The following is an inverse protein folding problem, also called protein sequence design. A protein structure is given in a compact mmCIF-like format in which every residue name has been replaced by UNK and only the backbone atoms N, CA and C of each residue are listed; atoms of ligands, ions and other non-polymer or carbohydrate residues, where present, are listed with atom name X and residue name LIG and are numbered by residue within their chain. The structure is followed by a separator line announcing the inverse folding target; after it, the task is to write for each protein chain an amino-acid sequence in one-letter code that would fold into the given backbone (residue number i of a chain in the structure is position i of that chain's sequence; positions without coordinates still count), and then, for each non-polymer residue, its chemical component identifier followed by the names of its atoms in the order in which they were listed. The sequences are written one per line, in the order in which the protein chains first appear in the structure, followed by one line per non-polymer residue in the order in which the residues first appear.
data_IF_768041458656
#
_entry.id   IF_768041458656
#
_cell.length_a   1.000
_cell.length_b   1.000
_cell.length_c   1.000
_cell.angle_alpha   90.00
_cell.angle_beta   90.00
_cell.angle_gamma   90.00
#
_symmetry.space_group_name_H-M   'P 1'
#
loop_
_entity.id
_entity.type
_entity.pdbx_description
1 polymer ?
#
# COMPACT_ATOMS: atom_id res chain seq x y z
N UNK A 1 25.37 -42.50 0.63
CA UNK A 1 25.57 -43.20 1.97
C UNK A 1 26.26 -43.41 2.80
N UNK A 2 25.78 -43.69 4.00
CA UNK A 2 26.18 -43.82 5.17
C UNK A 2 27.01 -44.95 5.88
N UNK A 3 28.02 -44.79 6.77
CA UNK A 3 27.88 -45.05 8.03
C UNK A 3 27.97 -44.36 9.42
N UNK A 4 27.24 -44.73 9.85
CA UNK A 4 26.79 -44.34 11.55
C UNK A 4 27.99 -44.98 12.63
N UNK A 5 28.53 -44.12 13.17
CA UNK A 5 30.03 -45.13 13.93
C UNK A 5 29.01 -44.40 15.46
N UNK A 6 28.37 -45.66 16.20
CA UNK A 6 28.05 -46.20 17.74
C UNK A 6 29.56 -46.18 18.66
N UNK A 7 28.83 -45.58 19.84
CA UNK A 7 30.21 -45.60 20.32
C UNK A 7 28.78 -46.32 22.13
N UNK A 8 29.60 -47.07 22.51
CA UNK A 8 28.76 -47.57 24.19
C UNK A 8 29.70 -47.21 25.09
N UNK A 9 29.26 -46.21 26.10
CA UNK A 9 29.17 -46.54 27.40
C UNK A 9 27.82 -46.92 28.28
N UNK A 10 28.67 -47.46 29.90
CA UNK A 10 26.73 -48.19 30.23
C UNK A 10 26.64 -47.18 31.31
N UNK A 11 25.08 -47.30 31.73
CA UNK A 11 24.67 -46.49 32.45
C UNK A 11 24.53 -47.40 33.70
N UNK A 12 25.03 -47.31 34.80
CA UNK A 12 24.69 -48.10 36.20
C UNK A 12 23.49 -47.21 36.85
N UNK A 13 22.68 -48.64 37.27
CA UNK A 13 21.05 -48.55 37.63
C UNK A 13 21.19 -48.64 39.37
N UNK A 14 21.64 -47.82 40.07
CA UNK A 14 20.95 -47.98 41.50
C UNK A 14 20.08 -48.26 41.71
N UNK A 15 19.88 -49.18 42.42
CA UNK A 15 18.47 -49.63 42.95
C UNK A 15 18.20 -48.95 44.91
N UNK A 16 16.52 -48.79 44.29
CA UNK A 16 16.04 -47.92 45.87
C UNK A 16 14.75 -48.65 45.73
N UNK A 17 14.61 -49.24 47.21
CA UNK A 17 12.99 -49.65 47.50
C UNK A 17 11.89 -48.93 47.51
N UNK A 18 10.32 -49.41 47.23
CA UNK A 18 9.92 -48.55 47.27
C UNK A 18 8.56 -48.26 48.95
N UNK A 19 9.23 -47.29 48.99
CA UNK A 19 8.55 -46.83 50.66
C UNK A 19 7.22 -46.52 50.21
N UNK A 20 6.20 -46.82 51.27
CA UNK A 20 4.12 -46.78 50.88
C UNK A 20 3.98 -45.18 50.51
N UNK A 21 3.03 -45.45 50.51
CA UNK A 21 1.86 -44.23 50.40
C UNK A 21 1.73 -43.91 51.32
N UNK A 22 2.00 -43.07 52.04
CA UNK A 22 1.23 -42.24 53.35
C UNK A 22 -0.12 -41.45 53.12
N UNK A 23 -1.11 -42.09 53.80
CA UNK A 23 -2.57 -41.77 53.77
C UNK A 23 -3.15 -40.70 54.33
N UNK A 24 -2.28 -39.29 54.33
CA UNK A 24 -2.59 -38.61 55.05
C UNK A 24 -3.35 -37.36 53.95
N UNK A 25 -4.89 -37.66 53.97
CA UNK A 25 -5.78 -36.76 53.63
C UNK A 25 -5.50 -35.66 53.91
N UNK A 26 -6.00 -34.44 52.93
CA UNK A 26 -5.79 -33.03 53.94
C UNK A 26 -6.68 -32.69 55.18
N UNK A 27 -6.46 -32.10 56.02
CA UNK A 27 -6.85 -31.56 57.29
C UNK A 27 -8.09 -29.92 56.31
N UNK A 28 -9.07 -30.27 57.69
CA UNK A 28 -10.08 -29.81 57.19
C UNK A 28 -9.65 -28.03 57.32
N UNK A 29 -8.59 -27.88 58.05
CA UNK A 29 -8.29 -26.59 57.75
C UNK A 29 -6.92 -26.29 56.74
N UNK A 30 -6.95 -27.29 56.09
CA UNK A 30 -5.73 -27.07 54.62
C UNK A 30 -6.56 -26.87 53.66
N UNK A 31 -7.98 -27.54 53.98
CA UNK A 31 -8.98 -27.52 52.63
C UNK A 31 -9.95 -25.95 52.96
N UNK A 32 -9.96 -25.65 54.16
CA UNK A 32 -10.59 -24.16 54.43
C UNK A 32 -9.47 -23.27 53.54
N UNK A 33 -8.07 -23.63 54.19
CA UNK A 33 -6.77 -22.86 53.69
C UNK A 33 -6.96 -22.34 51.88
N UNK A 34 -7.01 -23.72 51.64
CA UNK A 34 -6.87 -24.14 49.62
C UNK A 34 -8.30 -23.43 49.34
N UNK A 35 -9.39 -23.11 50.00
CA UNK A 35 -10.71 -23.00 49.52
C UNK A 35 -10.95 -21.28 49.51
N UNK A 36 -10.45 -20.93 50.95
CA UNK A 36 -10.08 -19.22 51.63
C UNK A 36 -8.94 -18.44 49.81
N UNK A 37 -8.28 -19.27 49.64
CA UNK A 37 -7.37 -19.06 48.83
C UNK A 37 -7.80 -19.19 47.41
N UNK A 38 -8.62 -19.80 46.74
CA UNK A 38 -8.71 -20.17 45.72
C UNK A 38 -10.24 -18.82 45.45
N UNK A 39 -11.04 -18.95 46.57
CA UNK A 39 -11.72 -17.89 46.81
C UNK A 39 -11.42 -16.09 46.64
N UNK A 40 -9.80 -16.04 47.07
CA UNK A 40 -9.18 -14.55 46.56
C UNK A 40 -9.18 -14.79 45.18
N UNK A 41 -8.35 -15.46 44.90
CA UNK A 41 -7.99 -15.72 43.37
C UNK A 41 -8.88 -15.61 42.32
N UNK A 42 -10.04 -16.42 42.74
CA UNK A 42 -11.24 -16.31 41.57
C UNK A 42 -11.48 -14.79 40.98
N UNK A 43 -11.38 -14.93 39.75
CA UNK A 43 -12.09 -13.57 38.93
C UNK A 43 -12.96 -13.08 39.57
N UNK A 44 -12.93 -11.40 39.18
CA UNK A 44 -14.07 -10.83 40.05
C UNK A 44 -15.32 -11.45 39.05
N UNK A 45 -16.55 -11.84 39.50
CA UNK A 45 -17.40 -12.43 38.77
C UNK A 45 -17.78 -11.59 37.65
N UNK A 46 -17.77 -11.74 36.55
CA UNK A 46 -17.37 -11.03 35.64
C UNK A 46 -18.72 -10.25 35.73
N UNK A 47 -19.00 -9.02 35.91
CA UNK A 47 -20.41 -8.41 36.09
C UNK A 47 -20.61 -8.08 34.70
N UNK A 48 -22.14 -9.05 34.62
CA UNK A 48 -23.30 -9.20 33.86
C UNK A 48 -22.70 -7.53 32.27
N UNK A 49 -22.72 -8.01 31.21
CA UNK A 49 -22.05 -7.28 30.59
C UNK A 49 -23.00 -6.03 30.22
N UNK A 50 -22.72 -5.01 30.85
CA UNK A 50 -23.77 -3.57 30.62
C UNK A 50 -24.39 -3.87 29.12
N UNK A 51 -25.71 -3.78 30.08
CA UNK A 51 -26.98 -3.98 28.61
C UNK A 51 -26.66 -3.32 27.06
N UNK A 52 -26.45 -4.66 26.21
CA UNK A 52 -25.80 -3.80 25.06
C UNK A 52 -26.64 -2.28 24.47
N UNK A 53 -25.78 -1.16 24.47
CA UNK A 53 -26.03 -0.38 24.22
C UNK A 53 -26.51 -0.06 23.09
N UNK A 54 -27.22 -0.95 22.43
CA UNK A 54 -28.24 -1.17 21.22
C UNK A 54 -28.40 0.77 20.70
N UNK A 55 -28.48 0.70 21.77
CA UNK A 55 -29.18 2.29 21.30
C UNK A 55 -28.36 3.59 20.90
N UNK A 56 -26.59 3.38 21.02
CA UNK A 56 -25.80 4.26 20.60
C UNK A 56 -25.17 3.89 19.48
N UNK A 57 -24.68 2.45 19.11
CA UNK A 57 -24.12 1.73 18.15
C UNK A 57 -25.91 1.71 16.88
N UNK A 58 -26.68 1.48 17.46
CA UNK A 58 -27.48 1.61 16.32
C UNK A 58 -27.76 3.15 16.23
N UNK A 59 -27.55 4.38 16.54
CA UNK A 59 -27.89 5.61 16.27
C UNK A 59 -26.16 5.89 14.96
N UNK A 60 -25.20 5.48 15.03
CA UNK A 60 -24.11 5.17 14.16
C UNK A 60 -24.70 3.92 12.98
N UNK A 61 -25.47 3.03 13.14
CA UNK A 61 -25.87 2.07 11.95
C UNK A 61 -26.15 2.47 11.06
N UNK A 62 -26.28 4.22 10.64
CA UNK A 62 -27.00 4.03 9.28
C UNK A 62 -26.54 5.26 8.61
N UNK A 63 -25.52 6.32 9.04
CA UNK A 63 -24.83 7.46 8.45
C UNK A 63 -23.49 6.45 7.98
N UNK A 64 -22.95 6.65 6.98
CA UNK A 64 -21.51 6.77 6.62
C UNK A 64 -20.40 7.53 7.33
N UNK A 65 -19.44 6.00 7.57
CA UNK A 65 -18.02 7.10 8.25
C UNK A 65 -17.60 8.14 6.86
N UNK A 66 -17.56 9.28 7.64
CA UNK A 66 -17.08 10.38 6.41
C UNK A 66 -15.74 11.04 7.37
N UNK A 67 -14.94 11.28 5.94
CA UNK A 67 -13.95 12.01 6.88
C UNK A 67 -13.53 12.79 5.75
N UNK A 68 -12.59 14.24 5.99
CA UNK A 68 -12.22 15.52 5.19
C UNK A 68 -10.83 15.11 5.48
N UNK A 69 -9.72 15.32 4.76
CA UNK A 69 -7.98 15.09 4.41
C UNK A 69 -8.12 16.05 3.93
N UNK A 70 -7.09 17.40 4.32
CA UNK A 70 -6.62 18.68 3.67
C UNK A 70 -5.21 18.31 3.72
N UNK A 71 -4.62 18.50 2.48
CA UNK A 71 -3.12 18.44 2.50
C UNK A 71 -2.42 19.90 1.87
N UNK A 72 -1.48 20.89 2.52
CA UNK A 72 -1.39 22.04 1.90
C UNK A 72 0.13 21.87 1.81
N UNK A 73 1.06 22.35 1.28
CA UNK A 73 2.54 22.93 1.17
C UNK A 73 2.43 24.15 0.88
N UNK A 74 4.31 24.14 1.83
CA UNK A 74 5.06 25.56 0.96
C UNK A 74 5.93 25.03 0.24
N UNK A 75 6.03 25.45 -0.77
CA UNK A 75 6.75 24.66 -1.83
C UNK A 75 7.87 25.80 -2.39
N UNK A 76 9.39 25.27 -2.91
CA UNK A 76 10.65 26.15 -2.83
C UNK A 76 11.04 25.66 -4.12
N UNK A 77 11.45 25.54 -5.52
CA UNK A 77 12.09 24.95 -6.60
C UNK A 77 13.32 25.73 -7.13
N UNK A 78 14.36 25.50 -7.56
CA UNK A 78 15.12 26.03 -8.18
C UNK A 78 15.81 25.98 -9.65
N UNK A 79 14.07 25.76 -10.17
CA UNK A 79 14.11 25.79 -11.70
C UNK A 79 12.37 26.22 -12.18
N UNK A 80 12.33 27.15 -13.07
CA UNK A 80 10.77 27.87 -13.63
C UNK A 80 9.96 26.56 -14.24
N UNK A 81 10.56 25.39 -14.34
CA UNK A 81 9.70 24.28 -14.85
C UNK A 81 10.10 22.80 -13.88
N UNK A 82 9.60 22.79 -13.12
CA UNK A 82 9.95 21.35 -12.09
C UNK A 82 8.72 20.20 -12.86
N UNK A 83 9.68 19.28 -12.80
CA UNK A 83 9.22 17.89 -13.92
C UNK A 83 8.78 17.10 -12.20
N UNK A 84 8.09 17.42 -11.79
CA UNK A 84 6.80 16.62 -11.13
C UNK A 84 5.68 16.21 -11.69
N UNK A 85 5.69 14.66 -11.10
CA UNK A 85 4.64 13.78 -12.07
C UNK A 85 3.40 13.13 -11.81
N UNK A 86 3.29 13.84 -10.12
CA UNK A 86 1.85 13.44 -9.36
C UNK A 86 0.95 14.38 -9.25
N UNK A 87 -0.19 14.26 -10.02
CA UNK A 87 -1.14 15.11 -9.86
C UNK A 87 -1.32 15.80 -8.61
N UNK A 88 -1.05 14.96 -7.44
CA UNK A 88 -1.35 16.26 -6.34
C UNK A 88 0.48 16.84 -5.82
N UNK A 89 1.18 16.58 -6.46
CA UNK A 89 2.55 16.71 -6.13
C UNK A 89 2.35 18.25 -6.04
N UNK A 90 3.09 19.32 -5.36
CA UNK A 90 3.77 20.28 -5.44
C UNK A 90 3.86 20.88 -6.72
N UNK A 91 3.78 21.82 -7.96
CA UNK A 91 4.06 22.00 -9.13
C UNK A 91 4.64 23.57 -9.05
N UNK A 92 4.21 24.33 -8.42
CA UNK A 92 4.58 26.13 -8.11
C UNK A 92 5.42 26.14 -6.51
N UNK A 93 6.15 26.97 -7.30
CA UNK A 93 6.88 27.96 -5.61
C UNK A 93 5.79 28.72 -4.63
N UNK A 94 6.02 28.47 -3.88
CA UNK A 94 4.96 28.97 -2.65
C UNK A 94 3.36 27.99 -2.08
N UNK A 95 2.93 28.84 -1.98
CA UNK A 95 1.45 27.42 -1.04
C UNK A 95 0.86 26.90 -2.29
N UNK A 96 0.94 25.84 -1.95
CA UNK A 96 0.04 24.68 -2.87
C UNK A 96 -1.02 24.06 -1.93
N UNK A 97 -1.98 23.63 -2.61
CA UNK A 97 -2.95 23.14 -2.26
C UNK A 97 -3.73 21.84 -2.97
N UNK A 98 -2.62 20.76 -2.46
CA UNK A 98 -2.82 18.96 -3.02
C UNK A 98 -3.64 18.70 -3.18
N UNK A 99 -4.83 18.27 -2.47
CA UNK A 99 -5.66 17.89 -1.89
C UNK A 99 -6.67 18.29 -1.13
N UNK A 100 -8.29 18.75 -1.09
CA UNK A 100 -9.18 18.43 -0.06
C UNK A 100 -10.50 17.03 -0.46
N UNK A 101 -9.43 15.82 0.06
CA UNK A 101 -10.03 14.53 -0.07
C UNK A 101 -11.91 14.28 1.05
N UNK A 102 -12.61 13.94 0.45
CA UNK A 102 -13.94 13.47 1.21
C UNK A 102 -13.56 12.19 1.10
N UNK A 103 -13.63 11.48 2.20
CA UNK A 103 -13.67 9.61 2.07
C UNK A 103 -15.02 9.28 2.70
N UNK A 104 -15.63 8.61 2.26
CA UNK A 104 -17.00 7.37 2.60
C UNK A 104 -17.13 6.59 2.90
N UNK A 105 -17.24 5.63 3.71
CA UNK A 105 -17.46 4.57 3.71
C UNK A 105 -18.87 4.04 4.51
N UNK A 106 -19.30 2.90 4.25
CA UNK A 106 -20.88 2.35 4.59
C UNK A 106 -20.71 0.63 4.23
N UNK A 107 -21.02 -0.22 5.22
CA UNK A 107 -22.25 -1.10 4.84
C UNK A 107 -23.33 -0.94 4.19
N UNK A 108 -23.94 -1.44 2.92
CA UNK A 108 -24.73 -1.08 2.34
C UNK A 108 -25.80 -1.99 3.32
N UNK A 109 -25.38 -3.15 3.10
CA UNK A 109 -26.08 -4.38 3.48
C UNK A 109 -25.42 -5.28 3.76
N UNK A 110 -26.11 -6.60 4.73
CA UNK A 110 -25.06 -7.50 4.76
C UNK A 110 -24.44 -7.97 3.66
N UNK A 111 -24.58 -8.21 2.27
CA UNK A 111 -23.68 -8.47 0.88
C UNK A 111 -23.13 -7.63 0.16
N UNK A 112 -23.01 -6.08 0.48
CA UNK A 112 -22.09 -5.51 0.01
C UNK A 112 -21.57 -4.11 1.00
N UNK A 113 -20.08 -3.37 1.04
CA UNK A 113 -19.93 -2.58 1.24
C UNK A 113 -19.94 -1.53 0.04
N UNK A 114 -19.97 -0.22 0.77
CA UNK A 114 -19.85 0.98 -0.35
C UNK A 114 -18.66 1.74 0.27
N UNK A 115 -17.12 2.10 -0.66
CA UNK A 115 -16.39 2.81 -0.54
C UNK A 115 -15.91 3.91 -1.57
N UNK A 116 -16.21 5.41 -0.84
CA UNK A 116 -15.84 6.32 -2.07
C UNK A 116 -15.03 7.46 -1.07
N UNK A 117 -13.80 8.10 -1.92
CA UNK A 117 -12.78 8.80 -1.92
C UNK A 117 -12.81 10.05 -3.34
N UNK A 118 -13.20 11.34 -3.28
CA UNK A 118 -13.34 12.40 -3.84
C UNK A 118 -12.61 13.43 -3.87
N UNK A 119 -11.34 14.04 -4.14
CA UNK A 119 -11.07 15.05 -3.77
C UNK A 119 -11.38 16.23 -4.56
N UNK A 120 -11.15 17.33 -3.76
CA UNK A 120 -11.68 18.90 -4.07
C UNK A 120 -10.37 19.33 -4.48
N UNK A 121 -10.39 19.59 -5.73
CA UNK A 121 -8.60 20.33 -6.33
C UNK A 121 -9.45 22.34 -6.10
N UNK A 122 -8.18 22.92 -6.03
CA UNK A 122 -8.80 24.32 -6.62
C UNK A 122 -9.73 24.91 -7.66
N UNK A 123 -9.58 23.92 -8.88
CA UNK A 123 -10.15 24.58 -9.82
C UNK A 123 -11.07 22.85 -10.82
N UNK A 124 -11.32 22.12 -9.41
CA UNK A 124 -11.65 20.88 -10.07
C UNK A 124 -12.81 20.24 -8.71
N UNK A 125 -13.21 19.10 -9.23
CA UNK A 125 -13.92 18.32 -8.18
C UNK A 125 -13.43 16.58 -9.07
N UNK A 126 -12.57 15.23 -8.66
CA UNK A 126 -12.52 14.45 -9.12
C UNK A 126 -13.15 13.19 -8.23
N UNK A 127 -13.61 12.14 -9.22
CA UNK A 127 -13.88 10.98 -8.46
C UNK A 127 -13.01 10.28 -8.50
N UNK A 128 -12.20 9.73 -7.16
CA UNK A 128 -10.92 9.06 -7.42
C UNK A 128 -11.10 7.57 -7.32
N UNK A 129 -12.24 7.03 -6.38
CA UNK A 129 -12.36 5.89 -5.84
C UNK A 129 -14.31 6.16 -5.78
N UNK A 130 -15.37 5.53 -6.43
CA UNK A 130 -16.53 5.21 -6.48
C UNK A 130 -16.91 3.33 -6.34
N UNK A 131 -16.95 2.90 -5.16
CA UNK A 131 -16.90 1.26 -5.77
C UNK A 131 -18.28 0.54 -4.80
N UNK A 132 -18.41 -0.71 -4.78
CA UNK A 132 -19.03 -1.59 -4.37
C UNK A 132 -18.31 -2.99 -4.45
N UNK A 133 -18.29 -3.31 -2.80
CA UNK A 133 -17.44 -4.39 -2.58
C UNK A 133 -18.23 -5.61 -1.99
N UNK A 134 -18.87 -6.61 -2.14
CA UNK A 134 -19.35 -8.11 -1.97
C UNK A 134 -18.44 -8.23 -0.46
N UNK A 135 -18.89 -8.74 0.39
CA UNK A 135 -18.86 -8.98 1.64
C UNK A 135 -18.56 -10.85 1.98
N UNK A 136 -19.71 -11.30 1.42
CA UNK A 136 -19.62 -12.96 1.50
C UNK A 136 -19.77 -14.30 0.37
N UNK A 137 -19.24 -13.64 -0.73
CA UNK A 137 -18.94 -15.03 -1.39
C UNK A 137 -18.43 -16.44 -0.84
N UNK A 138 -19.14 -16.83 -1.64
CA UNK A 138 -18.10 -18.51 -1.13
C UNK A 138 -16.65 -18.74 -1.62
N UNK A 139 -15.85 -19.23 -0.80
CA UNK A 139 -14.57 -19.98 -1.10
C UNK A 139 -13.84 -18.27 -1.10
N UNK A 140 -13.96 -17.63 -0.06
CA UNK A 140 -12.95 -16.40 0.09
C UNK A 140 -12.67 -15.96 -0.71
N UNK A 141 -13.99 -15.82 -2.06
CA UNK A 141 -14.05 -14.69 -2.92
C UNK A 141 -14.53 -13.39 -2.47
N UNK A 142 -13.91 -12.34 -3.32
CA UNK A 142 -14.52 -10.54 -3.41
C UNK A 142 -14.42 -10.96 -4.53
N UNK A 143 -15.80 -9.08 -4.54
CA UNK A 143 -15.73 -8.95 -5.73
C UNK A 143 -16.06 -7.58 -5.74
N UNK A 144 -15.54 -5.97 -6.07
CA UNK A 144 -15.20 -5.06 -6.38
C UNK A 144 -15.71 -4.29 -7.58
N UNK A 145 -16.79 -3.53 -7.55
CA UNK A 145 -17.25 -2.85 -8.96
C UNK A 145 -17.30 -1.17 -9.43
N UNK A 146 -17.02 -0.52 -9.83
CA UNK A 146 -17.35 1.12 -9.67
C UNK A 146 -15.70 1.13 -10.24
N UNK A 147 -15.49 2.54 -10.04
CA UNK A 147 -14.50 3.05 -10.17
C UNK A 147 -13.72 3.09 -9.01
N UNK A 148 -11.93 2.44 -9.03
CA UNK A 148 -11.15 2.19 -8.13
C UNK A 148 -9.99 2.17 -8.63
N UNK A 149 -8.70 2.51 -7.75
CA UNK A 149 -7.28 1.95 -8.04
C UNK A 149 -7.01 0.78 -8.18
N UNK A 150 -6.34 0.51 -9.50
CA UNK A 150 -6.06 -1.11 -9.79
C UNK A 150 -4.98 -1.44 -8.81
N UNK A 151 -5.00 -2.72 -8.25
CA UNK A 151 -4.10 -3.53 -6.98
C UNK A 151 -2.77 -3.70 -7.58
N UNK A 152 -2.77 -3.48 -8.83
CA UNK A 152 -0.98 -3.30 -9.03
C UNK A 152 0.21 -2.42 -8.56
N UNK A 153 0.84 -3.46 -7.70
CA UNK A 153 1.99 -2.81 -6.73
C UNK A 153 1.61 -2.82 -5.66
N UNK A 154 2.25 -2.04 -4.49
CA UNK A 154 1.47 -1.13 -2.99
C UNK A 154 1.08 0.00 -2.92
N UNK A 155 2.25 0.90 -4.11
CA UNK A 155 1.74 2.74 -3.55
C UNK A 155 0.39 2.47 -4.44
N UNK A 156 0.35 2.06 -5.60
CA UNK A 156 -0.46 2.76 -6.70
C UNK A 156 -2.11 2.40 -6.05
N UNK A 157 -2.45 1.95 -5.46
CA UNK A 157 -3.93 1.41 -4.53
C UNK A 157 -3.60 2.44 -3.33
N UNK A 158 -2.81 3.11 -2.82
CA UNK A 158 -2.20 4.45 -1.81
C UNK A 158 -2.79 5.47 -2.54
N UNK A 159 -3.78 6.35 -1.26
CA UNK A 159 -4.34 7.80 -1.52
C UNK A 159 -3.20 8.42 -1.07
N UNK A 160 -2.80 9.91 -1.33
CA UNK A 160 -1.94 10.56 -1.35
C UNK A 160 -1.19 10.82 0.25
N UNK A 161 -2.45 10.99 1.32
CA UNK A 161 -2.12 11.25 2.84
C UNK A 161 -1.90 9.81 3.69
N UNK A 162 -1.68 8.80 2.63
CA UNK A 162 -0.85 7.36 3.26
C UNK A 162 0.18 7.78 3.38
N UNK A 163 0.59 8.10 2.21
CA UNK A 163 2.33 8.27 1.66
C UNK A 163 3.34 8.60 2.63
N UNK A 164 4.73 8.36 2.32
CA UNK A 164 5.62 8.86 3.56
C UNK A 164 6.48 10.12 3.13
N UNK A 165 6.55 10.35 1.91
CA UNK A 165 6.40 11.34 1.00
C UNK A 165 5.17 12.34 -0.12
N UNK A 166 5.83 14.13 0.23
CA UNK A 166 4.79 14.96 -0.09
C UNK A 166 4.12 14.79 -1.36
N UNK A 167 5.22 13.86 -2.50
CA UNK A 167 5.13 13.71 -3.68
C UNK A 167 4.97 12.08 -4.38
N UNK A 168 4.52 11.90 -4.94
CA UNK A 168 3.93 10.79 -5.80
C UNK A 168 5.88 10.16 -6.44
N UNK A 169 6.10 8.95 -6.62
CA UNK A 169 7.25 8.60 -6.96
C UNK A 169 7.15 8.74 -8.29
N UNK A 170 8.06 9.44 -9.21
CA UNK A 170 7.83 9.92 -10.44
C UNK A 170 7.67 8.58 -11.63
N UNK A 171 8.77 7.10 -10.76
CA UNK A 171 8.34 5.93 -11.20
C UNK A 171 7.09 5.41 -11.90
N UNK A 172 5.65 5.64 -10.93
CA UNK A 172 4.65 5.73 -11.16
C UNK A 172 4.03 6.72 -11.71
N UNK A 173 4.56 7.38 -11.72
CA UNK A 173 3.97 8.87 -12.71
C UNK A 173 4.52 8.76 -13.67
N UNK A 174 5.19 8.05 -14.32
CA UNK A 174 5.89 7.91 -15.93
C UNK A 174 4.70 6.81 -16.55
N UNK A 175 4.48 5.39 -15.67
CA UNK A 175 4.12 4.06 -15.63
C UNK A 175 2.45 4.64 -16.23
N UNK A 176 2.20 5.36 -15.19
CA UNK A 176 0.56 5.15 -14.87
C UNK A 176 -0.49 6.32 -14.75
N UNK A 177 0.64 7.83 -15.06
CA UNK A 177 0.24 8.54 -14.43
C UNK A 177 0.10 9.36 -13.30
N UNK A 178 -0.33 10.75 -13.20
CA UNK A 178 -0.14 11.30 -11.92
C UNK A 178 -0.94 11.22 -11.36
N UNK A 179 -2.41 10.41 -11.52
CA UNK A 179 -3.41 10.15 -10.60
C UNK A 179 -3.36 8.48 -10.28
N UNK A 180 -2.26 8.03 -10.88
CA UNK A 180 -2.55 6.73 -10.63
C UNK A 180 -3.49 5.36 -11.54
N UNK A 181 -3.06 4.38 -11.93
CA UNK A 181 -3.51 3.39 -12.49
C UNK A 181 -4.94 2.87 -11.76
N UNK A 182 -6.28 3.69 -12.64
CA UNK A 182 -7.34 3.48 -11.97
C UNK A 182 -8.53 3.74 -13.13
N UNK A 183 -9.58 3.20 -12.92
CA UNK A 183 -10.20 3.30 -13.98
C UNK A 183 -12.03 2.56 -13.50
N UNK A 184 -13.37 2.74 -14.27
CA UNK A 184 -14.05 1.90 -14.15
C UNK A 184 -14.14 0.75 -14.45
N UNK A 185 -14.83 -0.18 -13.23
CA UNK A 185 -14.05 -1.74 -14.02
C UNK A 185 -15.11 -2.49 -13.09
N UNK A 186 -14.55 -3.59 -12.98
CA UNK A 186 -14.77 -4.77 -12.04
C UNK A 186 -13.34 -5.21 -11.97
N UNK A 187 -13.40 -5.77 -10.26
CA UNK A 187 -12.43 -6.84 -9.95
C UNK A 187 -12.94 -8.07 -8.69
N UNK A 188 -12.18 -8.91 -9.09
CA UNK A 188 -12.16 -10.29 -8.43
C UNK A 188 -10.77 -10.38 -7.62
N UNK A 189 -10.85 -11.10 -6.21
CA UNK A 189 -9.92 -11.41 -5.77
C UNK A 189 -10.64 -12.55 -5.01
N UNK A 190 -9.20 -13.81 -4.53
CA UNK A 190 -9.73 -14.62 -3.77
C UNK A 190 -8.17 -15.22 -3.37
N UNK A 191 -8.84 -15.65 -1.66
CA UNK A 191 -7.48 -15.56 -0.94
C UNK A 191 -7.51 -17.43 -0.53
N UNK A 192 -6.04 -17.65 -1.11
CA UNK A 192 -5.86 -19.22 -1.66
C UNK A 192 -6.03 -20.22 -0.45
N UNK A 193 -6.49 -21.23 -0.27
CA UNK A 193 -6.42 -22.08 0.99
C UNK A 193 -4.66 -22.48 0.77
N UNK A 194 -3.93 -21.97 0.97
CA UNK A 194 -2.36 -22.19 1.46
C UNK A 194 -1.84 -21.77 2.82
N UNK A 195 -0.87 -22.65 3.56
CA UNK A 195 -0.42 -22.52 4.93
C UNK A 195 0.29 -21.02 5.15
N UNK A 196 0.49 -20.14 4.21
CA UNK A 196 0.72 -18.80 4.08
C UNK A 196 0.02 -18.15 3.25
N UNK A 197 -0.61 -16.48 3.56
CA UNK A 197 -1.06 -15.49 3.12
C UNK A 197 -1.14 -15.67 0.94
N UNK A 198 -1.63 -16.35 0.63
CA UNK A 198 -1.44 -15.49 -1.03
C UNK A 198 -3.04 -15.27 -1.50
N UNK A 199 -2.73 -13.97 -1.95
CA UNK A 199 -4.33 -13.42 -2.30
C UNK A 199 -4.01 -13.15 -4.09
N UNK A 200 -4.66 -13.52 -4.56
CA UNK A 200 -4.71 -13.56 -6.28
C UNK A 200 -6.07 -12.47 -6.56
N UNK A 201 -5.36 -11.32 -7.67
CA UNK A 201 -6.53 -10.18 -7.39
C UNK A 201 -6.66 -10.34 -9.67
N UNK A 202 -7.76 -10.12 -10.14
CA UNK A 202 -7.64 -9.52 -11.66
C UNK A 202 -8.93 -8.82 -11.20
N UNK A 203 -8.79 -7.31 -12.23
CA UNK A 203 -9.41 -6.26 -12.85
C UNK A 203 -9.15 -6.24 -14.41
N UNK A 204 -10.67 -5.91 -15.08
CA UNK A 204 -10.89 -5.53 -16.34
C UNK A 204 -11.58 -4.05 -15.85
N UNK A 205 -10.77 -2.89 -16.60
CA UNK A 205 -11.23 -1.35 -16.50
C UNK A 205 -10.96 -0.75 -17.37
N UNK A 206 -11.97 0.08 -17.65
CA UNK A 206 -11.80 1.17 -18.78
C UNK A 206 -10.07 1.71 -18.87
N UNK A 207 -9.73 1.67 -20.30
CA UNK A 207 -8.12 1.90 -20.20
C UNK A 207 -7.89 3.46 -20.77
N UNK A 208 -8.76 4.43 -20.61
CA UNK A 208 -8.58 5.54 -20.77
C UNK A 208 -8.69 6.95 -19.42
N UNK A 209 -8.41 7.65 -19.91
CA UNK A 209 -7.72 8.97 -18.89
C UNK A 209 -6.58 9.11 -18.60
N UNK A 210 -5.70 10.71 -19.29
CA UNK A 210 -4.45 10.89 -19.31
C UNK A 210 -3.66 10.92 -18.21
N UNK A 211 -4.40 11.07 -16.92
CA UNK A 211 -3.69 11.10 -15.84
C UNK A 211 -3.56 9.68 -14.97
N UNK A 212 -4.56 8.80 -15.60
CA UNK A 212 -4.84 7.60 -15.04
C UNK A 212 -4.62 6.21 -15.50
N UNK A 213 -4.12 6.14 -17.15
CA UNK A 213 -4.51 5.26 -17.91
C UNK A 213 -2.73 6.02 -18.97
N UNK A 214 -2.00 6.16 -18.30
CA UNK A 214 -1.07 6.72 -19.24
C UNK A 214 -0.32 6.15 -20.00
N UNK A 215 0.07 4.94 -19.91
CA UNK A 215 0.47 4.06 -20.57
C UNK A 215 -0.49 3.43 -21.81
N UNK A 216 -1.74 3.36 -21.70
CA UNK A 216 -2.84 2.48 -22.42
C UNK A 216 -3.33 3.53 -23.67
N UNK A 217 -4.74 3.61 -23.45
CA UNK A 217 -5.48 4.75 -24.39
C UNK A 217 -5.10 6.05 -23.69
N UNK A 218 -5.10 6.15 -22.69
CA UNK A 218 -5.11 7.51 -21.95
C UNK A 218 -5.59 8.91 -22.60
N UNK A 219 -5.70 9.95 -22.59
CA UNK A 219 -5.68 10.85 -23.53
C UNK A 219 -7.00 10.68 -24.16
N UNK A 220 -6.27 9.86 -25.48
CA UNK A 220 -6.35 9.52 -27.17
C UNK A 220 -7.85 8.71 -27.28
N UNK A 221 -8.47 8.03 -26.29
CA UNK A 221 -9.96 6.81 -25.85
C UNK A 221 -10.51 6.34 -27.31
N UNK A 222 -10.05 5.56 -27.81
CA UNK A 222 -10.21 5.19 -29.02
C UNK A 222 -11.75 4.09 -28.46
N UNK A 223 -12.30 4.39 -27.13
CA UNK A 223 -13.56 3.37 -27.21
C UNK A 223 -13.51 2.20 -27.42
N UNK A 224 -15.00 1.38 -26.94
CA UNK A 224 -14.31 -0.40 -26.47
C UNK A 224 -15.16 -0.51 -27.48
N UNK A 225 -14.62 -1.59 -28.74
CA UNK A 225 -15.47 -2.59 -29.51
C UNK A 225 -15.45 -4.00 -28.98
N UNK A 226 -14.61 -4.07 -28.11
CA UNK A 226 -14.40 -5.43 -27.62
C UNK A 226 -13.56 -5.68 -26.46
N UNK A 227 -13.54 -6.45 -25.43
CA UNK A 227 -13.60 -6.89 -24.12
C UNK A 227 -11.87 -7.04 -24.38
N UNK A 228 -10.71 -6.44 -25.37
CA UNK A 228 -9.59 -6.58 -25.71
C UNK A 228 -9.12 -4.81 -25.82
N UNK A 229 -10.27 -4.05 -25.90
CA UNK A 229 -10.05 -2.73 -25.29
C UNK A 229 -10.01 -2.33 -24.06
N UNK A 230 -10.33 -3.43 -23.18
CA UNK A 230 -9.98 -2.49 -21.63
C UNK A 230 -8.49 -3.36 -21.31
N UNK A 231 -8.65 -2.65 -20.07
CA UNK A 231 -7.33 -2.78 -19.02
C UNK A 231 -7.26 -3.83 -18.30
N UNK A 232 -6.87 -4.71 -18.52
CA UNK A 232 -6.03 -6.20 -17.50
C UNK A 232 -5.62 -5.68 -16.45
N UNK A 233 -5.34 -5.74 -15.44
CA UNK A 233 -4.29 -5.50 -14.30
C UNK A 233 -4.64 -7.35 -13.14
N UNK A 234 -3.80 -7.84 -12.87
CA UNK A 234 -3.60 -9.22 -12.07
C UNK A 234 -2.25 -9.31 -11.46
N UNK A 235 -2.51 -9.21 -10.29
CA UNK A 235 -1.88 -9.41 -8.94
C UNK A 235 -1.49 -10.42 -8.28
N UNK A 236 -0.66 -11.74 -8.17
CA UNK A 236 -0.12 -12.05 -6.90
C UNK A 236 0.24 -11.40 -5.51
N UNK A 237 -0.28 -11.19 -4.10
CA UNK A 237 0.20 -10.96 -2.86
C UNK A 237 0.35 -12.09 -2.21
N UNK A 238 1.32 -12.00 -1.72
CA UNK A 238 1.99 -13.34 -0.26
C UNK A 238 2.24 -12.28 0.67
N UNK A 239 2.23 -12.92 1.79
CA UNK A 239 2.76 -12.41 3.10
C UNK A 239 3.51 -13.47 4.25
N UNK A 240 4.78 -12.81 4.76
CA UNK A 240 5.72 -13.98 5.82
C UNK A 240 5.93 -13.28 6.76
N UNK A 241 4.99 -13.87 7.79
CA UNK A 241 5.39 -13.22 9.22
C UNK A 241 6.91 -14.09 9.42
N UNK A 242 7.92 -13.92 9.24
CA UNK A 242 9.42 -14.24 9.27
C UNK A 242 9.33 -14.59 11.30
N UNK A 243 9.07 -14.10 12.33
CA UNK A 243 9.44 -14.05 13.56
C UNK A 243 8.44 -12.79 13.62
N UNK A 244 8.53 -12.44 15.36
CA UNK A 244 7.43 -11.45 16.16
C UNK A 244 8.09 -10.16 15.50
N UNK A 245 9.59 -9.90 15.29
CA UNK A 245 9.68 -8.31 14.70
C UNK A 245 9.45 -8.26 13.02
N UNK A 246 10.16 -9.32 12.55
CA UNK A 246 9.81 -8.77 10.90
C UNK A 246 9.08 -9.69 9.73
N UNK A 247 8.37 -8.89 9.33
CA UNK A 247 7.57 -9.76 8.55
C UNK A 247 7.35 -8.94 6.93
N UNK A 248 7.34 -9.92 6.06
CA UNK A 248 7.40 -9.53 4.08
C UNK A 248 6.20 -9.33 3.89
N UNK A 249 5.76 -8.59 3.18
CA UNK A 249 4.81 -8.51 1.45
C UNK A 249 5.55 -8.61 0.32
N UNK A 250 5.45 -9.63 -0.81
CA UNK A 250 6.17 -9.78 -1.64
C UNK A 250 4.97 -9.73 -3.25
N UNK A 251 4.80 -8.73 -4.35
CA UNK A 251 4.01 -8.76 -4.84
C UNK A 251 4.57 -9.29 -6.20
N UNK A 252 3.80 -9.61 -6.99
CA UNK A 252 4.24 -10.13 -8.83
C UNK A 252 2.76 -9.17 -9.32
N UNK A 253 3.15 -8.44 -10.32
CA UNK A 253 2.03 -7.49 -10.70
C UNK A 253 1.87 -7.63 -12.49
N UNK A 254 1.06 -7.65 -12.89
CA UNK A 254 0.70 -7.26 -14.92
C UNK A 254 -0.38 -6.40 -15.03
N UNK A 255 -0.28 -5.71 -15.70
CA UNK A 255 -0.95 -4.56 -16.47
C UNK A 255 -1.23 -5.00 -18.14
N UNK A 256 -1.85 -5.08 -18.71
CA UNK A 256 -1.93 -5.28 -20.09
C UNK A 256 -3.23 -4.89 -21.08
N UNK A 257 -3.26 -3.84 -21.58
CA UNK A 257 -4.39 -3.18 -22.51
C UNK A 257 -3.84 -2.34 -24.04
N UNK A 258 -4.97 -1.97 -24.38
CA UNK A 258 -4.51 -1.66 -25.86
C UNK A 258 -4.23 -0.10 -25.63
N UNK A 259 -3.22 0.75 -26.49
CA UNK A 259 -2.74 1.95 -25.96
C UNK A 259 -2.85 2.91 -27.15
N UNK A 260 -2.58 4.39 -27.07
CA UNK A 260 -2.78 5.33 -28.00
C UNK A 260 -2.03 5.65 -29.42
N UNK A 261 -0.95 4.34 -29.32
CA UNK A 261 -0.56 4.61 -30.65
C UNK A 261 -1.16 3.57 -31.85
N UNK A 262 -2.37 3.05 -31.41
CA UNK A 262 -2.89 2.65 -32.79
C UNK A 262 -4.14 1.55 -31.95
N UNK A 263 -5.32 1.35 -32.79
CA UNK A 263 -5.70 0.45 -31.98
C UNK A 263 -5.37 -1.04 -31.77
N UNK A 264 -4.82 -1.43 -32.80
CA UNK A 264 -4.15 -3.08 -32.54
C UNK A 264 -2.83 -2.82 -31.68
N UNK A 265 -2.47 -1.60 -31.22
CA UNK A 265 -1.61 -1.82 -30.10
C UNK A 265 -1.24 -2.05 -28.95
N UNK A 266 -0.77 -2.53 -28.04
CA UNK A 266 -0.81 -2.89 -26.67
C UNK A 266 0.76 -2.41 -26.20
N UNK A 267 0.22 -1.91 -24.73
CA UNK A 267 1.21 -1.87 -23.38
C UNK A 267 0.84 -3.05 -22.40
N UNK A 268 1.92 -3.18 -21.84
CA UNK A 268 2.13 -4.75 -20.83
C UNK A 268 2.96 -3.81 -19.81
N UNK A 269 3.08 -3.86 -18.72
CA UNK A 269 3.49 -3.60 -17.66
C UNK A 269 3.67 -4.95 -16.72
N UNK A 270 4.87 -5.16 -16.51
CA UNK A 270 4.86 -6.29 -15.46
C UNK A 270 5.81 -5.21 -14.50
N UNK A 271 5.56 -5.73 -12.99
CA UNK A 271 5.62 -4.95 -12.09
C UNK A 271 6.15 -6.38 -10.44
N UNK A 272 7.29 -5.69 -9.48
CA UNK A 272 7.32 -6.46 -7.94
C UNK A 272 7.51 -5.75 -7.78
N UNK A 273 7.05 -5.72 -6.58
CA UNK A 273 6.63 -5.06 -5.08
C UNK A 273 7.12 -5.74 -3.66
N UNK A 274 8.13 -5.07 -3.37
CA UNK A 274 8.44 -5.97 -1.65
C UNK A 274 8.73 -4.67 -0.45
N UNK A 275 7.31 -5.39 0.36
CA UNK A 275 7.34 -4.30 1.59
C UNK A 275 7.92 -5.43 2.67
N UNK A 276 9.43 -4.83 3.14
CA UNK A 276 10.30 -5.62 4.56
C UNK A 276 9.79 -4.53 5.94
N UNK A 277 9.40 -5.59 6.70
CA UNK A 277 8.88 -4.39 8.22
C UNK A 277 9.65 -5.09 9.22
N UNK A 278 9.94 -4.62 9.84
CA UNK A 278 10.63 -4.75 11.31
C UNK A 278 9.99 -3.71 12.37
N UNK A 279 9.36 -4.38 13.49
CA UNK A 279 8.81 -3.56 14.68
C UNK A 279 8.82 -4.39 15.72
N UNK A 280 9.70 -4.11 16.72
CA UNK A 280 10.24 -4.66 17.61
C UNK A 280 8.66 -5.23 18.46
N UNK A 281 8.55 -6.69 19.07
CA UNK A 281 7.50 -7.53 19.80
C UNK A 281 7.67 -6.72 20.65
N UNK A 282 8.93 -5.91 21.37
CA UNK A 282 9.37 -5.35 22.78
C UNK A 282 7.98 -4.42 23.68
N UNK A 283 7.42 -4.47 24.81
CA UNK A 283 6.25 -3.81 24.99
C UNK A 283 6.87 -2.25 25.22
N UNK A 284 6.16 -1.69 24.43
CA UNK A 284 6.67 -0.29 24.69
C UNK A 284 7.27 0.49 23.12
N UNK A 285 7.84 -0.09 22.54
CA UNK A 285 8.57 0.21 21.63
C UNK A 285 7.83 1.15 20.48
N UNK A 286 8.06 2.05 19.97
CA UNK A 286 7.47 3.57 19.09
C UNK A 286 8.38 2.90 17.85
N UNK A 287 9.22 1.82 17.75
CA UNK A 287 10.26 2.04 16.80
C UNK A 287 9.26 0.69 15.18
N UNK A 288 9.71 1.53 14.12
CA UNK A 288 9.09 0.66 13.04
C UNK A 288 10.04 0.91 11.82
N UNK A 289 10.71 0.35 11.37
CA UNK A 289 11.08 0.19 10.16
C UNK A 289 10.67 -0.21 8.76
N UNK A 290 10.26 0.12 7.71
CA UNK A 290 9.92 -0.25 6.60
C UNK A 290 10.43 0.41 5.13
N UNK A 291 10.64 -0.81 4.63
CA UNK A 291 11.43 -0.86 3.41
C UNK A 291 10.49 -1.31 2.33
N UNK A 292 10.28 -0.37 1.34
CA UNK A 292 9.91 -0.73 0.05
C UNK A 292 10.58 -0.28 -1.37
N UNK A 293 10.50 -1.98 -1.82
CA UNK A 293 10.95 -1.44 -3.31
C UNK A 293 10.22 -1.81 -4.50
N UNK A 294 9.82 -1.13 -5.32
CA UNK A 294 8.92 -1.38 -6.59
C UNK A 294 9.78 -1.44 -8.13
N UNK A 295 9.32 -2.47 -8.97
CA UNK A 295 9.91 -2.46 -10.08
C UNK A 295 9.37 -2.83 -11.02
N UNK A 296 9.00 -1.83 -12.04
CA UNK A 296 8.55 -2.27 -13.21
C UNK A 296 9.05 -1.91 -14.72
N UNK A 297 9.09 -3.24 -15.23
CA UNK A 297 9.32 -3.28 -16.78
C UNK A 297 8.22 -3.01 -17.78
N UNK A 298 7.97 -1.93 -18.18
CA UNK A 298 7.06 -1.43 -19.42
C UNK A 298 7.36 -1.83 -20.96
N UNK A 299 6.64 -2.33 -21.58
CA UNK A 299 6.79 -2.35 -23.23
C UNK A 299 5.77 -2.00 -23.86
N UNK A 300 5.54 -1.33 -25.12
CA UNK A 300 4.66 -0.47 -25.54
C UNK A 300 5.16 -0.99 -26.82
N UNK A 301 3.72 -1.38 -27.76
CA UNK A 301 3.75 -1.34 -29.18
C UNK A 301 3.81 -0.23 -29.31
N UNK A 302 4.68 0.11 -30.56
CA UNK A 302 4.05 1.38 -31.56
C UNK A 302 3.78 1.13 -33.22
N UNK A 303 3.82 1.89 -33.79
CA UNK A 303 4.35 1.48 -35.30
C UNK A 303 5.00 1.18 -35.99
N UNK A 304 5.07 -0.34 -36.31
CA UNK A 304 6.19 -1.49 -36.26
C UNK A 304 7.31 -1.63 -35.48
N UNK A 305 7.33 -1.32 -34.01
CA UNK A 305 7.73 -1.72 -32.94
C UNK A 305 7.01 -1.53 -32.01
N UNK A 306 8.77 -2.32 -30.74
CA UNK A 306 8.16 -2.30 -29.55
C UNK A 306 9.19 -1.72 -28.58
N UNK A 307 8.58 -0.39 -27.84
CA UNK A 307 9.55 0.63 -26.37
C UNK A 307 9.51 0.27 -25.89
N UNK A 308 10.65 -0.45 -24.84
CA UNK A 308 10.90 -0.76 -23.77
C UNK A 308 11.41 0.23 -22.68
N UNK A 309 11.02 0.08 -21.35
CA UNK A 309 11.56 1.02 -20.36
C UNK A 309 11.54 0.46 -18.74
N UNK A 310 12.30 0.56 -18.28
CA UNK A 310 12.30 -0.09 -16.68
C UNK A 310 12.44 1.41 -15.60
N UNK A 311 11.50 1.27 -14.50
CA UNK A 311 11.11 2.08 -13.43
C UNK A 311 11.03 1.39 -12.08
N UNK A 312 11.73 2.26 -11.13
CA UNK A 312 11.80 1.66 -9.84
C UNK A 312 11.68 3.30 -9.03
N UNK A 313 11.47 2.48 -7.55
CA UNK A 313 11.78 3.16 -6.54
C UNK A 313 12.20 2.71 -5.26
N UNK A 314 12.57 2.61 -4.69
CA UNK A 314 12.93 1.75 -2.78
C UNK A 314 13.24 3.53 -1.64
N UNK A 315 12.42 3.05 -0.80
CA UNK A 315 12.16 4.20 0.46
C UNK A 315 12.63 3.02 1.69
N UNK A 316 13.40 3.81 2.64
CA UNK A 316 13.10 3.04 3.83
C UNK A 316 12.63 4.27 4.76
N UNK A 317 11.96 3.84 5.22
CA UNK A 317 11.05 4.56 6.50
C UNK A 317 11.57 4.29 7.75
N UNK A 318 11.97 5.42 9.06
CA UNK A 318 11.80 4.70 10.26
C UNK A 318 11.54 5.82 11.34
N UNK A 319 10.32 4.88 11.76
CA UNK A 319 9.86 5.93 12.80
C UNK A 319 10.18 5.66 13.96
N UNK A 320 11.12 6.82 14.58
CA UNK A 320 12.05 5.99 15.79
C UNK A 320 11.73 6.83 17.27
N UNK A 321 10.42 7.29 16.83
CA UNK A 321 9.71 8.02 18.16
C UNK A 321 8.21 8.14 17.87
N UNK A 322 7.38 7.87 19.06
CA UNK A 322 5.78 8.30 19.04
C UNK A 322 5.51 9.11 18.04
N UNK A 323 6.50 10.05 17.97
CA UNK A 323 5.67 11.65 17.37
C UNK A 323 6.73 11.74 16.13
N UNK A 324 7.49 11.27 15.62
CA UNK A 324 8.73 11.69 14.73
C UNK A 324 9.45 10.40 14.08
N UNK A 325 9.50 10.66 12.51
CA UNK A 325 9.89 10.00 11.57
C UNK A 325 10.86 10.49 10.47
N UNK A 326 11.66 9.56 10.06
CA UNK A 326 12.34 9.95 8.90
C UNK A 326 12.61 8.68 7.99
N UNK A 327 12.39 9.62 6.61
CA UNK A 327 12.59 8.29 5.11
C UNK A 327 13.54 9.30 4.06
N UNK A 328 14.07 7.81 3.74
CA UNK A 328 15.01 8.32 2.28
C UNK A 328 14.02 7.17 0.95
N UNK A 329 14.27 8.08 0.01
CA UNK A 329 13.62 7.51 -1.58
C UNK A 329 14.32 7.68 -2.44
N UNK A 330 14.51 6.70 -3.32
CA UNK A 330 15.51 7.03 -3.92
C UNK A 330 14.91 5.88 -5.88
N UNK A 331 14.69 6.69 -6.95
CA UNK A 331 14.00 6.32 -7.40
C UNK A 331 14.64 6.36 -9.41
N UNK A 332 14.42 5.41 -9.87
CA UNK A 332 15.40 5.40 -11.11
C UNK A 332 14.27 4.93 -12.61
N UNK A 333 14.68 5.49 -13.55
CA UNK A 333 13.91 5.68 -14.40
C UNK A 333 15.07 5.62 -16.19
N UNK A 334 14.77 4.46 -16.36
CA UNK A 334 15.53 4.36 -17.91
C UNK A 334 15.22 5.35 -19.25
N UNK A 335 15.42 5.38 -20.38
CA UNK A 335 15.01 5.78 -21.04
C UNK A 335 14.59 4.83 -22.41
N UNK A 336 13.57 4.56 -23.08
CA UNK A 336 12.85 3.54 -23.99
C UNK A 336 14.39 3.19 -25.11
N UNK A 337 14.29 1.77 -25.23
CA UNK A 337 14.52 0.98 -25.87
C UNK A 337 13.96 0.41 -27.02
N UNK A 338 14.81 0.26 -28.03
CA UNK A 338 13.40 -0.55 -29.35
C UNK A 338 13.55 -1.50 -29.52
N UNK A 339 12.70 -2.79 -29.99
CA UNK A 339 13.29 -4.02 -30.24
C UNK A 339 14.58 -4.28 -30.82
N UNK A 340 15.54 -3.92 -31.32
CA UNK A 340 16.75 -3.75 -31.53
C UNK A 340 17.82 -3.69 -30.52
N UNK A 341 17.36 -2.72 -29.19
CA UNK A 341 17.83 -2.30 -28.09
C UNK A 341 19.23 -1.18 -28.37
N UNK A 342 18.69 -0.07 -29.33
CA UNK A 342 18.52 0.82 -29.26
C UNK A 342 18.07 1.95 -28.75
N UNK A 343 18.35 3.03 -28.30
CA UNK A 343 17.69 4.12 -27.70
C UNK A 343 16.44 4.57 -28.87
N UNK A 344 15.59 4.28 -28.21
CA UNK A 344 14.38 4.88 -29.43
C UNK A 344 13.59 6.38 -28.73
N UNK A 345 13.08 6.66 -29.97
CA UNK A 345 12.32 8.21 -29.49
C UNK A 345 11.29 7.77 -28.59
N UNK A 346 10.35 7.67 -27.26
CA UNK A 346 9.48 7.91 -27.02
C UNK A 346 8.33 8.49 -26.97
N UNK A 347 7.17 8.98 -27.93
CA UNK A 347 6.23 10.18 -27.95
C UNK A 347 5.63 10.45 -26.52
N UNK A 348 5.37 9.52 -26.06
CA UNK A 348 5.03 10.22 -24.30
C UNK A 348 5.67 10.21 -23.53
N UNK A 349 7.40 10.51 -23.93
CA UNK A 349 8.38 10.81 -23.00
C UNK A 349 9.42 11.43 -23.79
N UNK A 350 9.14 12.09 -24.97
CA UNK A 350 10.33 12.75 -25.78
C UNK A 350 11.64 13.26 -25.64
N UNK A 351 11.53 13.95 -24.19
CA UNK A 351 12.68 14.29 -23.22
C UNK A 351 13.73 13.32 -22.37
N UNK A 352 13.01 12.02 -22.38
CA UNK A 352 13.30 11.22 -21.44
C UNK A 352 14.59 10.27 -22.84
N UNK A 353 15.46 10.32 -23.13
CA UNK A 353 16.89 10.23 -23.68
C UNK A 353 18.13 9.45 -23.04
N UNK A 354 17.90 9.93 -21.54
CA UNK A 354 18.97 8.90 -20.61
C UNK A 354 18.46 8.43 -19.18
N UNK A 355 19.24 7.89 -18.38
CA UNK A 355 19.00 7.52 -17.06
C UNK A 355 18.69 8.86 -16.47
N UNK A 356 17.28 8.52 -15.42
CA UNK A 356 16.81 9.88 -14.85
C UNK A 356 16.84 8.90 -13.30
N UNK A 357 17.42 9.96 -12.32
CA UNK A 357 17.77 9.72 -11.14
C UNK A 357 17.06 10.70 -10.32
N UNK A 358 16.21 10.52 -8.95
CA UNK A 358 15.78 11.05 -7.86
C UNK A 358 16.42 10.71 -6.61
N UNK A 359 16.86 11.35 -5.94
CA UNK A 359 16.75 11.65 -4.57
C UNK A 359 16.03 12.43 -3.47
N UNK A 360 15.66 11.61 -2.29
CA UNK A 360 14.42 11.81 -1.79
C UNK A 360 14.86 11.90 -0.20
N UNK A 361 14.80 12.83 0.42
CA UNK A 361 14.27 12.89 2.20
C UNK A 361 13.82 13.60 2.85
N UNK A 362 12.76 12.41 3.35
CA UNK A 362 11.52 13.22 4.77
C UNK A 362 11.73 13.07 5.84
N UNK A 363 11.60 14.13 6.85
CA UNK A 363 11.13 14.15 8.10
C UNK A 363 9.93 14.71 8.41
N UNK A 364 8.96 13.44 9.31
CA UNK A 364 7.90 13.83 9.74
C UNK A 364 7.89 13.60 11.23
N UNK A 365 6.77 14.89 11.43
CA UNK A 365 6.17 14.94 12.56
C UNK A 365 5.11 14.79 12.99
N UNK A 366 4.34 13.49 13.77
CA UNK A 366 2.78 13.71 14.20
C UNK A 366 2.75 14.37 15.31
N UNK A 367 1.85 15.87 15.12
CA UNK A 367 1.28 16.71 17.15
C UNK A 367 0.26 15.57 16.79
N UNK A 368 -0.23 15.00 16.93
CA UNK A 368 -1.87 14.23 17.12
C UNK A 368 -2.24 12.97 15.87
N UNK A 369 -2.67 12.05 16.07
CA UNK A 369 -3.58 11.58 14.74
C UNK A 369 -4.22 11.94 14.05
N UNK A 370 -4.64 13.33 13.89
CA UNK A 370 -5.53 14.07 13.20
C UNK A 370 -4.54 14.93 12.14
N UNK A 371 -3.34 15.06 12.43
CA UNK A 371 -1.90 16.02 11.99
C UNK A 371 -0.73 15.60 11.25
N UNK A 372 -0.37 15.71 10.55
CA UNK A 372 0.75 15.64 10.38
C UNK A 372 2.27 16.44 9.34
N UNK A 373 3.01 17.30 9.68
CA UNK A 373 4.00 18.15 9.50
C UNK A 373 4.99 17.17 9.14
N UNK A 374 5.57 17.75 7.60
CA UNK A 374 6.78 16.87 6.86
C UNK A 374 7.38 18.35 6.07
N UNK A 375 8.45 17.47 6.73
CA UNK A 375 9.74 18.67 5.73
C UNK A 375 10.50 17.55 5.02
N UNK A 376 9.99 18.16 3.84
CA UNK A 376 11.07 16.87 2.03
C UNK A 376 12.17 17.99 1.47
N UNK A 377 13.00 17.54 1.16
CA UNK A 377 14.05 17.88 -0.21
C UNK A 377 14.25 16.99 -0.87
N UNK A 378 14.21 16.97 -2.09
CA UNK A 378 14.55 16.39 -3.61
C UNK A 378 15.76 16.97 -4.14
N UNK A 379 16.33 16.13 -5.22
CA UNK A 379 17.64 16.07 -5.95
C UNK A 379 16.86 15.37 -7.11
N UNK A 380 16.49 16.04 -8.12
CA UNK A 380 16.00 15.35 -9.46
C UNK A 380 17.17 15.35 -10.49
N UNK A 381 17.72 14.81 -11.26
CA UNK A 381 18.97 14.41 -12.11
C UNK A 381 18.30 13.96 -13.03
N UNK A 382 17.84 14.62 -14.34
CA UNK A 382 17.07 14.12 -15.44
C UNK A 382 17.71 14.06 -16.98
N UNK A 383 17.50 13.71 -17.90
CA UNK A 383 18.14 13.72 -19.19
C UNK A 383 17.48 15.28 -20.18
N UNK A 384 18.76 16.22 -19.83
CA UNK A 384 18.90 17.23 -20.67
C UNK A 384 18.90 18.54 -19.79
N UNK A 385 19.15 17.98 -18.41
CA UNK A 385 19.57 18.94 -17.29
C UNK A 385 21.18 18.82 -17.18
N UNK A 386 21.71 19.74 -16.89
CA UNK A 386 23.56 20.12 -16.52
C UNK A 386 23.53 20.36 -15.33
N UNK A 387 22.27 20.74 -14.58
CA UNK A 387 22.67 20.15 -12.65
C UNK A 387 21.26 19.76 -12.36
N UNK A 388 21.62 19.18 -11.27
CA UNK A 388 19.91 19.42 -10.87
C UNK A 388 18.66 19.78 -10.48
N UNK A 389 17.82 19.21 -10.56
CA UNK A 389 16.78 20.10 -10.30
C UNK A 389 16.57 19.88 -8.49
N UNK A 390 16.43 21.45 -7.83
CA UNK A 390 15.97 20.94 -6.61
C UNK A 390 14.99 21.58 -6.08
N UNK A 391 14.63 20.42 -4.76
CA UNK A 391 12.96 21.03 -4.70
C UNK A 391 12.95 20.94 -2.97
N UNK A 392 12.09 21.58 -2.41
CA UNK A 392 12.41 21.63 -0.73
C UNK A 392 10.59 21.93 -0.76
N UNK A 393 9.76 21.24 0.38
CA UNK A 393 8.08 20.79 0.83
C UNK A 393 8.08 20.86 2.30
N UNK A 394 7.44 22.16 2.84
CA UNK A 394 6.78 22.08 4.03
C UNK A 394 5.81 22.11 3.60
N UNK A 395 5.12 20.76 3.93
CA UNK A 395 3.83 20.06 4.47
C UNK A 395 3.18 19.80 5.01
N UNK A 396 2.04 20.02 5.39
CA UNK A 396 1.17 19.96 6.43
C UNK A 396 -0.41 19.23 6.11
N UNK A 397 -0.85 18.46 6.80
CA UNK A 397 -1.82 17.23 6.63
C UNK A 397 -2.92 18.02 8.35
N UNK A 398 -3.67 17.71 7.47
CA UNK A 398 -5.17 17.22 8.13
C UNK A 398 -5.87 16.49 7.90
N UNK A 399 -6.71 15.55 9.38
CA UNK A 399 -7.92 14.77 9.05
C UNK A 399 -8.68 15.36 10.31
N UNK A 400 -10.12 15.47 9.78
CA UNK A 400 -11.06 15.40 10.35
C UNK A 400 -12.32 14.48 10.05
N UNK A 401 -12.79 13.73 11.18
CA UNK A 401 -14.15 13.14 10.80
C UNK A 401 -13.47 11.69 11.25
N UNK A 402 -15.00 10.04 11.24
CA UNK A 402 -14.43 8.85 11.47
C UNK A 402 -13.00 8.91 10.92
N UNK A 403 -12.15 8.33 11.95
CA UNK A 403 -11.18 7.56 12.02
C UNK A 403 -10.74 6.59 11.65
N UNK A 404 -10.51 6.21 10.19
CA UNK A 404 -10.36 5.29 9.47
C UNK A 404 -10.83 4.60 7.98
N UNK A 405 -11.00 5.90 7.19
CA UNK A 405 -11.04 5.33 6.04
C UNK A 405 -10.13 4.96 5.18
N UNK A 406 -9.19 3.83 5.84
CA UNK A 406 -7.89 3.25 5.41
C UNK A 406 -8.37 1.55 4.96
N UNK A 407 -7.84 1.26 4.11
CA UNK A 407 -7.82 -0.10 4.07
C UNK A 407 -6.41 -0.86 4.53
N UNK A 408 -6.30 -1.70 5.20
CA UNK A 408 -4.74 -2.05 5.79
C UNK A 408 -4.10 -3.00 5.19
#
# INVERSE_FOLDING_TARGET
MFPLLIGLLPLAFGQAEPDEPDDSGLSEEELAEIEAALSADAPPEEAAPPPLQLGARALQSMNPDISFIADVALAAFNTEEPLMSGGHDPQANGFNLQQLELSVGQAVDPYFRFDANIVFAQFGVEIEEVYATTLGLPGRFQVRAGQFLTRFGRQNPTHPHAWDFVDQPFALGRVWGGEGNRGLGVEGSVLLPLPWYVEVVASETMANGEATARSFYGAQDLGVRSPLDLQTTAAVKQFFPFNEDWSLMWGLSWAGGPNASGRGNRSEVYGTDLYLRYKPATVGSWTSVTLTSEWMLRRRQVGGDVLSDVNSYTQLAWRFARRWGVAGRYELGTPAWDLDGALAEDPLDPSWTALRHRGSLNTTFWPTEFSRLRLQGDADLHSGRATPDLAVFLAFEFNVGAHGAHHF
#
